data_IF_956480719304
#
_entry.id   IF_956480719304
#
_cell.length_a   1.000
_cell.length_b   1.000
_cell.length_c   1.000
_cell.angle_alpha   90.00
_cell.angle_beta   90.00
_cell.angle_gamma   90.00
#
_symmetry.space_group_name_H-M   'P 1'
#
loop_
_entity.id
_entity.type
_entity.pdbx_description
1 polymer ?
#
# COMPACT_ATOMS: atom_id res chain seq x y z
N UNK A 1 -32.48 18.59 21.78
CA UNK A 1 -31.21 18.27 21.42
C UNK A 1 -31.27 18.43 19.51
N UNK A 2 -30.62 18.78 18.79
CA UNK A 2 -30.88 18.85 17.66
C UNK A 2 -29.71 17.68 16.90
N UNK A 3 -30.86 16.60 16.27
CA UNK A 3 -30.39 15.62 16.04
C UNK A 3 -28.46 15.27 15.17
N UNK A 4 -27.57 15.12 15.69
CA UNK A 4 -26.33 14.41 14.91
C UNK A 4 -27.01 13.93 13.64
N UNK A 5 -26.74 14.77 12.27
CA UNK A 5 -26.45 14.69 11.09
C UNK A 5 -26.27 13.06 11.17
N UNK A 6 -27.42 12.18 10.07
CA UNK A 6 -26.64 10.94 9.77
C UNK A 6 -25.60 11.23 8.85
N UNK A 7 -24.42 10.39 9.30
CA UNK A 7 -23.79 10.35 8.37
C UNK A 7 -23.69 9.26 6.77
N UNK A 8 -24.11 9.44 5.57
CA UNK A 8 -24.87 9.34 4.54
C UNK A 8 -24.59 8.17 4.10
N UNK A 9 -22.99 7.65 4.16
CA UNK A 9 -22.63 6.85 3.90
C UNK A 9 -21.79 4.91 4.89
N UNK A 10 -22.83 5.50 5.68
CA UNK A 10 -22.77 4.58 7.21
C UNK A 10 -24.13 4.17 7.59
N UNK A 11 -25.64 5.23 6.94
CA UNK A 11 -26.75 4.95 7.14
C UNK A 11 -27.63 3.69 6.27
N UNK A 12 -28.11 3.02 7.25
CA UNK A 12 -28.45 1.87 6.28
C UNK A 12 -29.16 2.06 4.75
N UNK A 13 -29.26 1.61 3.89
CA UNK A 13 -29.23 2.07 2.54
C UNK A 13 -29.53 0.65 1.79
N UNK A 14 -31.60 0.60 1.73
CA UNK A 14 -31.80 -0.74 1.04
C UNK A 14 -31.14 -0.86 -0.22
N UNK A 15 -31.16 0.56 -1.25
CA UNK A 15 -30.13 0.40 -2.47
C UNK A 15 -28.64 -0.10 -2.74
N UNK A 16 -28.17 -0.33 -1.49
CA UNK A 16 -26.83 -0.44 -1.77
C UNK A 16 -26.60 -1.95 -2.46
N UNK A 17 -27.61 -3.26 -2.41
CA UNK A 17 -27.33 -4.32 -3.34
C UNK A 17 -27.30 -4.09 -4.82
N UNK A 18 -28.21 -2.71 -5.19
CA UNK A 18 -27.64 -2.57 -6.57
C UNK A 18 -26.59 -1.52 -6.59
N UNK A 19 -25.70 -1.78 -7.99
CA UNK A 19 -24.49 -0.79 -8.27
C UNK A 19 -25.25 0.47 -8.97
N UNK A 20 -26.00 0.39 -9.65
CA UNK A 20 -27.22 0.92 -10.37
C UNK A 20 -28.19 1.78 -9.88
N UNK A 21 -28.83 3.29 -10.31
CA UNK A 21 -27.79 4.34 -10.64
C UNK A 21 -26.27 4.89 -9.55
N UNK A 22 -25.22 5.07 -10.41
CA UNK A 22 -24.25 5.79 -8.77
C UNK A 22 -24.72 6.92 -8.65
N UNK A 23 -24.63 7.26 -7.61
CA UNK A 23 -24.60 8.02 -6.46
C UNK A 23 -23.54 8.96 -6.17
N UNK A 24 -22.52 8.03 -6.10
CA UNK A 24 -21.07 8.95 -5.60
C UNK A 24 -19.95 8.95 -7.14
N UNK A 25 -20.40 9.79 -7.61
CA UNK A 25 -19.22 9.34 -8.90
C UNK A 25 -17.64 9.65 -8.69
N UNK A 26 -17.11 9.88 -7.60
CA UNK A 26 -16.08 10.12 -7.17
C UNK A 26 -15.42 9.01 -6.92
N UNK A 27 -16.25 8.10 -6.05
CA UNK A 27 -15.80 6.78 -5.42
C UNK A 27 -15.86 5.98 -6.27
N UNK A 28 -16.80 5.71 -7.62
CA UNK A 28 -17.15 5.12 -8.48
C UNK A 28 -15.75 5.08 -9.80
N UNK A 29 -15.41 6.44 -9.89
CA UNK A 29 -13.87 6.80 -10.50
C UNK A 29 -12.90 5.90 -9.85
N UNK A 30 -12.98 6.38 -8.68
CA UNK A 30 -11.50 5.65 -7.40
C UNK A 30 -11.97 3.95 -7.85
N UNK A 31 -13.15 3.60 -7.46
CA UNK A 31 -12.77 2.46 -7.82
C UNK A 31 -12.23 1.59 -9.35
N UNK A 32 -12.94 2.36 -10.59
CA UNK A 32 -12.61 2.04 -11.87
C UNK A 32 -10.97 2.31 -11.97
N UNK A 33 -10.37 3.01 -11.04
CA UNK A 33 -8.83 3.31 -11.67
C UNK A 33 -8.17 2.33 -10.88
N UNK A 34 -8.80 1.82 -9.58
CA UNK A 34 -8.62 0.27 -8.88
C UNK A 34 -8.22 -0.63 -9.91
N UNK A 35 -9.55 -0.94 -10.30
CA UNK A 35 -9.77 -2.22 -11.28
C UNK A 35 -8.63 -2.13 -12.44
N UNK A 36 -8.57 -0.56 -13.12
CA UNK A 36 -7.72 -0.88 -14.02
C UNK A 36 -6.22 -0.74 -14.11
N UNK A 37 -6.30 -0.82 -12.57
CA UNK A 37 -4.77 -1.03 -11.98
C UNK A 37 -4.09 -2.35 -12.16
N UNK A 38 -5.21 -3.59 -11.97
CA UNK A 38 -5.01 -4.68 -11.81
C UNK A 38 -3.89 -5.58 -12.25
N UNK A 39 -2.81 -6.36 -11.33
CA UNK A 39 -2.32 -7.21 -11.86
C UNK A 39 -2.11 -8.59 -10.84
N UNK A 40 -0.63 -9.21 -10.91
CA UNK A 40 -0.73 -10.32 -10.51
C UNK A 40 0.90 -10.61 -10.16
N UNK A 41 0.48 -11.21 -9.08
CA UNK A 41 2.32 -12.10 -8.66
C UNK A 41 2.99 -12.38 -9.95
N UNK A 42 2.29 -13.07 -11.05
CA UNK A 42 3.07 -13.74 -12.05
C UNK A 42 3.65 -12.75 -12.99
N UNK A 43 3.20 -11.78 -13.03
CA UNK A 43 3.98 -10.91 -14.02
C UNK A 43 5.12 -10.37 -13.65
N UNK A 44 6.05 -10.20 -12.21
CA UNK A 44 7.05 -10.12 -11.55
C UNK A 44 7.84 -10.80 -11.77
N UNK A 45 8.77 -10.40 -12.68
CA UNK A 45 10.29 -11.39 -12.52
C UNK A 45 11.31 -11.05 -11.65
N UNK A 46 11.43 -12.37 -11.00
CA UNK A 46 12.34 -12.28 -9.94
C UNK A 46 14.01 -12.97 -10.00
N UNK A 47 14.36 -13.27 -11.55
CA UNK A 47 15.00 -14.18 -11.99
C UNK A 47 16.70 -13.36 -11.92
N UNK A 48 16.54 -11.97 -12.05
CA UNK A 48 17.26 -11.72 -11.71
C UNK A 48 17.99 -10.75 -10.74
N UNK A 49 17.26 -11.09 -9.28
CA UNK A 49 17.19 -10.37 -8.53
C UNK A 49 17.94 -11.34 -7.60
N UNK A 50 18.39 -12.45 -7.45
CA UNK A 50 19.52 -13.12 -6.66
C UNK A 50 20.80 -12.82 -6.56
N UNK A 51 21.09 -12.77 -8.08
CA UNK A 51 22.52 -12.20 -7.93
C UNK A 51 22.67 -10.47 -7.48
N UNK A 52 21.81 -9.92 -7.33
CA UNK A 52 21.68 -8.50 -7.06
C UNK A 52 22.14 -9.16 -5.29
N UNK A 53 21.27 -9.44 -4.70
CA UNK A 53 20.66 -9.83 -3.36
C UNK A 53 21.87 -10.18 -2.35
N UNK A 54 22.43 -11.18 -3.51
CA UNK A 54 24.41 -11.89 -3.12
C UNK A 54 25.07 -11.14 -3.30
N UNK A 55 25.15 -9.56 -3.78
CA UNK A 55 25.98 -8.54 -4.33
C UNK A 55 25.62 -7.29 -2.97
N UNK A 56 24.67 -7.56 -1.96
CA UNK A 56 24.33 -6.45 -1.30
C UNK A 56 25.43 -6.73 0.21
N UNK A 57 25.45 -5.91 0.67
CA UNK A 57 26.31 -5.86 1.88
C UNK A 57 25.12 -6.51 2.92
N UNK A 58 25.91 -6.88 3.90
CA UNK A 58 25.41 -7.54 5.36
C UNK A 58 24.00 -6.72 5.99
N UNK A 59 24.48 -5.28 5.99
CA UNK A 59 23.55 -4.00 6.41
C UNK A 59 22.43 -4.08 5.34
N UNK A 60 22.50 -3.79 3.75
CA UNK A 60 21.35 -3.46 3.04
C UNK A 60 20.33 -4.92 2.71
N UNK A 61 21.02 -6.66 3.48
CA UNK A 61 20.14 -7.20 3.28
C UNK A 61 19.21 -7.38 4.86
N UNK A 62 19.78 -6.71 5.54
CA UNK A 62 19.37 -6.74 6.79
C UNK A 62 18.00 -6.06 7.10
N UNK A 63 18.50 -4.77 6.29
CA UNK A 63 17.29 -3.70 6.68
C UNK A 63 16.30 -3.90 5.46
N UNK A 64 16.69 -4.88 4.11
CA UNK A 64 15.46 -5.45 3.22
C UNK A 64 14.52 -6.45 3.60
N UNK A 65 15.22 -7.12 4.60
CA UNK A 65 14.99 -8.01 5.17
C UNK A 65 13.43 -7.96 6.74
N UNK A 66 13.96 -6.79 7.21
CA UNK A 66 12.87 -6.27 7.82
C UNK A 66 11.76 -5.60 7.43
N UNK A 67 12.50 -4.71 6.25
CA UNK A 67 10.99 -4.34 5.15
C UNK A 67 10.25 -5.51 4.93
N UNK A 68 10.51 -6.34 4.05
CA UNK A 68 9.98 -7.48 3.57
C UNK A 68 8.73 -8.46 4.84
N UNK A 69 9.74 -8.17 6.10
CA UNK A 69 9.36 -8.78 6.88
C UNK A 69 8.17 -7.91 7.56
N UNK A 70 8.00 -6.74 7.64
CA UNK A 70 7.12 -5.93 7.96
C UNK A 70 5.66 -6.33 6.81
N UNK A 71 5.95 -6.31 5.76
CA UNK A 71 5.37 -6.44 4.56
C UNK A 71 4.39 -7.79 4.69
N UNK A 72 5.06 -8.73 4.44
CA UNK A 72 4.28 -9.54 4.51
C UNK A 72 3.50 -10.27 5.78
N UNK A 73 3.89 -9.52 7.06
CA UNK A 73 3.02 -9.18 7.99
C UNK A 73 1.51 -8.37 8.11
N UNK A 74 1.71 -6.77 7.26
CA UNK A 74 0.78 -6.22 7.38
C UNK A 74 -0.32 -6.10 7.06
N UNK A 75 -0.43 -6.89 5.54
CA UNK A 75 -1.18 -6.94 4.51
C UNK A 75 -2.23 -7.67 5.06
N UNK A 76 -2.19 -9.15 6.39
CA UNK A 76 -3.01 -9.78 6.74
C UNK A 76 -3.85 -8.63 7.80
N UNK A 77 -3.44 -7.86 8.54
CA UNK A 77 -3.96 -6.83 9.35
C UNK A 77 -4.91 -6.32 8.84
N UNK A 78 -4.35 -5.36 7.75
CA UNK A 78 -5.37 -4.48 6.67
C UNK A 78 -6.52 -5.56 6.13
N UNK A 79 -6.30 -6.49 5.72
CA UNK A 79 -7.44 -7.51 5.37
C UNK A 79 -8.30 -7.58 6.44
N UNK A 80 -8.19 -7.77 7.92
CA UNK A 80 -8.66 -8.22 8.94
C UNK A 80 -9.53 -7.06 9.23
N UNK A 81 -8.82 -5.80 8.75
CA UNK A 81 -9.76 -4.51 9.25
C UNK A 81 -11.24 -4.02 7.89
N UNK A 82 -10.88 -4.64 6.62
CA UNK A 82 -11.40 -4.22 5.45
C UNK A 82 -12.80 -5.31 5.62
N UNK A 83 -12.32 -6.88 5.58
CA UNK A 83 -13.35 -7.37 5.86
C UNK A 83 -14.64 -7.59 7.10
N UNK A 84 -13.68 -7.31 7.97
CA UNK A 84 -14.29 -7.12 9.65
C UNK A 84 -14.91 -6.08 9.87
N UNK A 85 -14.68 -5.08 9.89
CA UNK A 85 -15.14 -3.56 9.86
C UNK A 85 -15.48 -2.89 8.66
N UNK A 86 -14.79 -2.51 7.44
CA UNK A 86 -15.33 -1.37 6.88
C UNK A 86 -16.70 -2.07 5.69
N UNK A 87 -16.18 -3.08 5.53
CA UNK A 87 -17.23 -3.67 4.22
C UNK A 87 -18.26 -3.96 4.84
N UNK A 88 -18.26 -4.03 5.97
CA UNK A 88 -20.09 -3.90 7.01
C UNK A 88 -20.42 -2.45 7.39
N UNK A 89 -19.56 -1.77 7.26
CA UNK A 89 -20.37 -0.28 8.05
C UNK A 89 -20.56 0.53 7.01
N UNK A 90 -19.71 0.50 5.72
CA UNK A 90 -19.93 1.19 5.14
C UNK A 90 -21.72 0.56 3.98
N UNK A 91 -22.03 1.47 4.02
CA UNK A 91 -23.65 1.30 3.37
C UNK A 91 -23.65 1.68 1.94
N UNK A 92 -22.95 1.94 0.88
CA UNK A 92 -23.13 2.55 0.01
C UNK A 92 -22.41 1.35 -1.27
N UNK A 93 -22.85 1.23 -2.46
CA UNK A 93 -22.39 0.27 -3.64
C UNK A 93 -21.21 0.32 -4.07
N UNK A 94 -20.86 2.00 -4.42
CA UNK A 94 -19.70 2.04 -4.85
C UNK A 94 -18.73 2.04 -4.09
N UNK A 95 -18.75 2.20 -2.84
CA UNK A 95 -17.46 2.34 -1.88
C UNK A 95 -17.17 0.49 -1.51
N UNK A 96 -18.52 -0.06 -1.36
CA UNK A 96 -18.32 -1.71 -1.29
C UNK A 96 -17.39 -2.30 -2.47
N UNK A 97 -17.90 -1.74 -3.80
CA UNK A 97 -17.03 -2.12 -4.65
C UNK A 97 -15.49 -1.55 -4.55
N UNK A 98 -14.87 -0.72 -3.91
CA UNK A 98 -13.93 -0.49 -3.87
C UNK A 98 -13.23 -1.45 -2.88
N UNK A 99 -13.60 -1.42 -1.73
CA UNK A 99 -13.09 -1.99 -0.78
C UNK A 99 -13.28 -3.88 -0.94
N UNK A 100 -14.15 -4.18 -1.96
CA UNK A 100 -13.85 -5.37 -2.38
C UNK A 100 -12.95 -5.80 -3.41
N UNK A 101 -12.44 -4.57 -4.59
CA UNK A 101 -11.41 -4.96 -5.23
C UNK A 101 -10.42 -4.93 -4.59
N UNK A 102 -10.26 -4.04 -3.43
CA UNK A 102 -9.18 -3.81 -2.15
C UNK A 102 -8.52 -5.28 -1.47
N UNK A 103 -9.50 -5.82 -1.40
CA UNK A 103 -9.14 -7.00 -0.43
C UNK A 103 -8.81 -7.87 -1.24
N UNK A 104 -9.42 -7.82 -2.84
CA UNK A 104 -8.41 -8.86 -3.81
C UNK A 104 -6.98 -8.44 -4.09
N UNK A 105 -6.62 -6.98 -4.42
CA UNK A 105 -5.34 -6.98 -4.51
C UNK A 105 -4.75 -7.09 -3.27
N UNK A 106 -4.93 -6.70 -1.92
CA UNK A 106 -4.09 -6.98 -0.93
C UNK A 106 -3.60 -8.82 -0.81
N UNK A 107 -4.59 -9.54 -1.20
CA UNK A 107 -4.10 -11.00 -1.44
C UNK A 107 -2.84 -11.16 -2.12
N UNK A 108 -2.79 -10.29 -3.18
CA UNK A 108 -1.60 -10.01 -4.48
C UNK A 108 -0.76 -9.53 -3.90
N UNK A 109 -0.73 -8.39 -3.26
CA UNK A 109 0.67 -7.91 -2.61
C UNK A 109 0.75 -8.99 -1.52
N UNK A 110 -0.14 -9.34 -0.66
CA UNK A 110 0.36 -10.92 0.63
C UNK A 110 1.25 -11.39 0.02
N UNK A 111 1.09 -12.22 -1.10
CA UNK A 111 1.25 -13.43 -2.17
C UNK A 111 2.83 -12.58 -2.69
N UNK A 112 2.86 -11.99 -3.14
CA UNK A 112 4.35 -11.36 -4.21
C UNK A 112 5.26 -11.12 -2.70
N UNK A 113 4.93 -10.75 -1.19
CA UNK A 113 5.66 -10.62 -0.44
C UNK A 113 6.35 -11.86 0.09
N UNK A 114 5.80 -13.05 0.24
CA UNK A 114 5.83 -14.12 0.39
C UNK A 114 6.60 -14.74 -0.52
N UNK A 115 6.55 -14.31 -1.85
CA UNK A 115 7.18 -15.18 -2.89
C UNK A 115 8.79 -14.45 -2.99
N UNK A 116 8.70 -13.08 -2.27
CA UNK A 116 10.10 -12.23 -2.26
C UNK A 116 11.05 -12.95 -0.98
N UNK A 117 10.11 -13.19 0.52
CA UNK A 117 11.06 -13.97 1.50
C UNK A 117 11.52 -15.30 0.78
N UNK A 118 10.70 -15.95 0.16
CA UNK A 118 10.76 -17.24 -0.28
C UNK A 118 11.93 -17.33 -1.24
N UNK A 119 12.08 -16.11 -2.18
CA UNK A 119 12.97 -16.44 -3.51
C UNK A 119 14.58 -16.05 -2.55
N UNK A 120 14.69 -15.28 -1.69
CA UNK A 120 16.19 -14.14 -1.15
C UNK A 120 16.51 -15.05 0.15
N UNK A 121 15.36 -15.34 1.05
CA UNK A 121 15.97 -16.45 2.50
C UNK A 121 16.25 -17.41 2.28
N UNK A 122 17.21 -18.40 2.25
CA UNK A 122 17.34 -19.49 2.34
C UNK A 122 17.06 -20.40 3.29
N UNK A 123 17.61 -19.44 4.46
CA UNK A 123 17.70 -20.73 5.78
C UNK A 123 16.38 -20.28 6.39
N UNK A 124 15.87 -21.71 6.11
CA UNK A 124 14.32 -22.10 6.72
C UNK A 124 13.98 -21.49 7.81
N UNK A 125 14.62 -21.63 8.96
CA UNK A 125 14.86 -20.78 10.20
C UNK A 125 14.20 -19.20 10.38
N UNK A 126 15.75 -18.70 9.77
CA UNK A 126 15.16 -17.36 9.40
C UNK A 126 14.13 -16.94 9.02
N UNK A 127 13.83 -17.71 7.72
CA UNK A 127 12.43 -17.25 6.94
C UNK A 127 11.24 -17.65 8.50
N UNK A 128 11.14 -18.40 8.66
CA UNK A 128 10.07 -18.62 9.73
C UNK A 128 9.82 -17.58 10.59
N UNK A 129 11.12 -17.13 11.20
CA UNK A 129 11.31 -16.08 12.04
C UNK A 129 10.30 -14.86 11.11
N UNK A 130 10.70 -14.75 10.02
CA UNK A 130 10.29 -13.39 9.24
C UNK A 130 9.10 -13.39 8.52
N UNK A 131 7.85 -14.34 8.69
CA UNK A 131 6.85 -14.75 8.51
C UNK A 131 6.35 -14.71 9.80
N UNK A 132 6.85 -14.76 11.21
CA UNK A 132 6.22 -14.56 12.40
C UNK A 132 6.47 -13.11 12.61
N UNK A 133 7.09 -12.22 12.44
CA UNK A 133 7.45 -10.93 12.09
C UNK A 133 6.70 -9.86 13.60
N UNK A 134 5.47 -10.40 13.57
CA UNK A 134 4.28 -9.68 14.44
C UNK A 134 5.46 -10.34 15.78
N UNK A 135 5.26 -11.37 16.12
CA UNK A 135 5.67 -12.28 16.97
C UNK A 135 7.46 -12.07 17.05
N UNK A 136 8.08 -11.70 16.28
CA UNK A 136 9.43 -11.85 16.55
C UNK A 136 10.34 -11.10 16.45
N UNK A 137 9.65 -9.65 15.70
CA UNK A 137 10.48 -8.51 15.49
C UNK A 137 10.17 -7.13 16.11
N UNK A 138 10.29 -6.64 17.36
CA UNK A 138 9.83 -5.66 18.46
C UNK A 138 8.86 -4.55 17.44
N UNK A 139 10.10 -4.16 16.56
CA UNK A 139 9.32 -2.49 15.97
C UNK A 139 8.59 -3.43 15.12
N UNK A 140 8.51 -4.43 14.42
CA UNK A 140 7.03 -4.69 13.50
C UNK A 140 5.67 -4.83 14.54
N UNK A 141 6.10 -5.55 15.64
CA UNK A 141 5.26 -5.61 16.34
C UNK A 141 3.94 -4.49 17.22
N UNK A 142 5.01 -3.64 17.29
CA UNK A 142 4.42 -2.32 17.77
C UNK A 142 3.69 -1.82 16.43
N UNK A 143 4.11 -1.55 15.21
CA UNK A 143 3.49 -1.21 14.01
C UNK A 143 1.92 -1.90 14.17
N UNK A 144 2.03 -3.30 14.43
CA UNK A 144 1.44 -3.96 14.24
C UNK A 144 0.10 -4.07 15.55
N UNK A 145 0.43 -3.78 16.79
CA UNK A 145 -0.80 -3.46 17.91
C UNK A 145 -0.94 -2.60 17.91
N UNK A 146 -0.42 -0.99 17.16
CA UNK A 146 -0.89 0.26 16.72
C UNK A 146 -2.56 -0.15 15.96
N UNK A 147 -1.96 -0.66 14.59
CA UNK A 147 -3.69 -1.00 13.93
C UNK A 147 -4.38 -1.82 14.33
N UNK A 148 -4.39 -3.05 15.07
CA UNK A 148 -5.16 -3.72 15.66
C UNK A 148 -5.75 -2.77 16.93
N UNK A 149 -5.41 -1.67 17.57
CA UNK A 149 -6.05 -1.03 18.74
C UNK A 149 -7.12 -0.03 17.58
N UNK A 150 -6.65 0.11 16.61
CA UNK A 150 -7.92 0.85 15.95
C UNK A 150 -9.04 -0.24 15.08
N UNK A 151 -8.40 -2.25 14.71
CA UNK A 151 -9.46 -2.76 14.57
C UNK A 151 -10.50 -2.66 15.01
N UNK A 152 -9.91 -3.42 16.55
CA UNK A 152 -10.73 -4.08 18.11
C UNK A 152 -11.62 -2.71 18.43
N UNK A 153 -10.73 -1.46 18.73
CA UNK A 153 -11.72 -0.20 19.14
C UNK A 153 -12.99 -0.08 19.27
N UNK A 154 -13.79 0.79 20.05
CA UNK A 154 -15.16 1.02 20.15
C UNK A 154 -14.97 2.35 19.28
N UNK A 155 -14.02 3.40 19.06
CA UNK A 155 -14.07 4.55 18.28
C UNK A 155 -15.06 4.64 16.95
N UNK A 156 -14.92 6.04 17.36
CA UNK A 156 -15.74 6.42 15.63
C UNK A 156 -15.19 5.59 14.09
N UNK A 157 -16.08 5.55 13.63
CA UNK A 157 -15.56 5.35 11.91
C UNK A 157 -14.91 6.42 11.71
N UNK A 158 -15.31 7.91 11.74
CA UNK A 158 -14.22 9.11 11.47
C UNK A 158 -12.44 9.13 12.05
N UNK A 159 -12.60 8.20 13.11
CA UNK A 159 -11.12 7.86 13.95
C UNK A 159 -10.49 6.75 13.46
N UNK A 160 -11.12 5.74 13.07
CA UNK A 160 -10.52 4.13 12.09
C UNK A 160 -10.44 4.49 10.84
N UNK A 161 -11.06 5.20 10.49
CA UNK A 161 -10.46 5.74 8.88
C UNK A 161 -9.32 6.55 8.64
N UNK A 162 -9.01 7.45 9.54
CA UNK A 162 -7.82 8.33 9.62
C UNK A 162 -6.90 7.68 9.91
N UNK A 163 -7.16 6.46 11.12
CA UNK A 163 -5.79 5.65 11.80
C UNK A 163 -5.44 4.66 10.05
N UNK A 164 -6.50 4.12 9.72
CA UNK A 164 -6.48 3.13 8.76
C UNK A 164 -5.56 3.91 7.33
N UNK A 165 -6.18 5.24 7.13
CA UNK A 165 -5.06 5.85 6.30
C UNK A 165 -3.67 6.18 6.48
N UNK A 166 -3.20 6.17 7.71
CA UNK A 166 -1.77 6.53 8.27
C UNK A 166 -1.15 5.09 8.15
N UNK A 167 -1.67 3.84 8.22
CA UNK A 167 -1.26 2.34 8.14
C UNK A 167 -1.17 2.52 6.29
N UNK A 168 -1.84 2.75 5.46
CA UNK A 168 -1.89 2.83 3.71
C UNK A 168 -0.80 3.97 3.39
N UNK A 169 -1.05 4.96 4.28
CA UNK A 169 0.15 6.58 3.79
C UNK A 169 1.38 6.45 4.34
N UNK A 170 1.49 6.12 5.97
CA UNK A 170 2.07 6.35 6.77
C UNK A 170 3.44 5.05 7.14
N UNK A 171 3.26 4.31 7.41
CA UNK A 171 3.41 2.60 7.98
C UNK A 171 4.18 2.00 6.93
N UNK A 172 4.00 2.43 5.49
CA UNK A 172 4.34 1.77 4.47
C UNK A 172 5.87 3.08 3.85
N UNK A 173 5.58 4.28 4.09
CA UNK A 173 5.93 5.56 3.26
C UNK A 173 7.54 5.29 3.38
N UNK A 174 8.07 4.52 4.87
CA UNK A 174 9.29 3.99 4.94
C UNK A 174 10.32 3.10 4.51
N UNK A 175 9.40 2.43 4.13
CA UNK A 175 9.58 0.70 3.61
C UNK A 175 9.42 1.19 2.18
N UNK A 176 8.90 1.64 1.60
CA UNK A 176 8.68 1.78 0.31
C UNK A 176 9.87 2.85 -0.40
N UNK A 177 10.09 3.94 0.28
CA UNK A 177 10.95 4.59 -0.11
C UNK A 177 12.90 3.80 0.51
N UNK A 178 12.98 2.92 1.29
CA UNK A 178 13.90 1.97 1.22
C UNK A 178 14.46 1.21 -0.60
N UNK A 179 13.03 0.43 -0.92
CA UNK A 179 13.12 -0.67 -1.69
C UNK A 179 13.48 0.82 -3.45
N UNK A 180 12.81 1.72 -3.04
CA UNK A 180 12.86 3.16 -4.32
C UNK A 180 14.47 3.08 -4.29
N UNK A 181 15.36 3.38 -3.27
CA UNK A 181 16.64 3.87 -2.90
C UNK A 181 17.65 2.49 -3.74
N UNK A 182 17.64 1.46 -3.64
CA UNK A 182 17.48 0.02 -4.36
C UNK A 182 17.51 0.47 -5.97
N UNK A 183 16.07 0.88 -6.48
CA UNK A 183 16.15 1.26 -7.63
C UNK A 183 16.80 2.40 -8.20
N UNK A 184 17.13 3.45 -7.40
CA UNK A 184 18.21 4.58 -7.80
C UNK A 184 19.57 4.27 -8.19
N UNK A 185 19.69 2.51 -7.44
CA UNK A 185 21.17 1.93 -7.72
C UNK A 185 21.19 0.99 -8.74
N UNK A 186 20.04 0.61 -9.34
CA UNK A 186 20.25 0.05 -10.70
C UNK A 186 20.12 -1.50 -9.71
N UNK A 187 19.60 -1.67 -8.77
CA UNK A 187 19.32 -3.45 -7.69
C UNK A 187 18.06 -3.66 -7.84
N UNK A 188 18.26 -5.13 -8.02
CA UNK A 188 17.23 -6.20 -7.52
C UNK A 188 15.76 -5.60 -8.54
N UNK A 189 15.60 -5.46 -9.74
CA UNK A 189 14.41 -5.06 -10.64
C UNK A 189 13.40 -5.86 -10.40
N UNK A 190 13.14 -6.83 -9.95
CA UNK A 190 12.03 -7.30 -9.74
C UNK A 190 11.00 -7.45 -8.26
N UNK A 191 11.63 -6.95 -7.37
CA UNK A 191 11.88 -5.95 -5.80
C UNK A 191 11.03 -4.86 -6.13
N UNK A 192 12.28 -4.18 -7.30
CA UNK A 192 11.86 -2.58 -7.20
C UNK A 192 10.54 -2.37 -8.36
N UNK A 193 10.56 -3.65 -9.05
CA UNK A 193 9.26 -3.43 -9.86
C UNK A 193 8.11 -3.45 -9.04
N UNK A 194 7.94 -4.83 -8.82
CA UNK A 194 6.56 -4.87 -7.26
C UNK A 194 6.51 -3.80 -6.40
N UNK A 195 7.34 -3.49 -6.18
CA UNK A 195 7.19 -1.36 -5.07
C UNK A 195 6.62 -0.69 -5.88
N UNK A 196 6.81 -0.79 -7.34
CA UNK A 196 5.89 0.26 -7.73
C UNK A 196 4.39 -0.20 -8.41
N UNK A 197 3.67 -1.13 -8.07
CA UNK A 197 2.39 -1.73 -8.17
C UNK A 197 2.09 -1.39 -6.94
N UNK A 198 3.05 -2.05 -6.08
CA UNK A 198 1.94 -1.46 -4.40
C UNK A 198 1.97 -0.70 -4.36
N UNK A 199 3.30 0.45 -4.29
CA UNK A 199 3.08 1.78 -3.85
C UNK A 199 2.19 2.72 -4.74
N UNK A 200 1.94 2.14 -6.15
CA UNK A 200 0.79 2.84 -6.23
C UNK A 200 -0.57 2.61 -5.61
N UNK A 201 -0.62 1.00 -5.56
CA UNK A 201 -1.89 0.61 -5.25
C UNK A 201 -2.10 1.12 -4.15
N UNK A 202 -1.41 1.20 -2.59
CA UNK A 202 -1.12 1.86 -1.38
C UNK A 202 -1.85 3.21 -1.32
N UNK A 203 -0.90 4.06 -2.23
CA UNK A 203 -1.47 5.16 -2.71
C UNK A 203 -3.30 5.76 -3.09
N UNK A 204 -3.57 4.90 -3.59
CA UNK A 204 -5.18 5.06 -4.32
C UNK A 204 -6.01 4.34 -3.01
N UNK A 205 -5.03 3.61 -2.24
CA UNK A 205 -5.95 3.01 -0.81
C UNK A 205 -6.19 3.91 0.27
N UNK A 206 -5.01 4.79 0.29
CA UNK A 206 -4.78 6.47 1.39
C UNK A 206 -5.64 6.94 0.90
N UNK A 207 -5.51 7.59 -0.44
CA UNK A 207 -6.32 8.28 -0.86
C UNK A 207 -8.07 8.15 -0.88
N UNK A 208 -8.59 6.85 -1.08
CA UNK A 208 -10.27 6.60 -0.95
C UNK A 208 -10.02 6.70 0.55
N UNK A 209 -9.44 6.31 1.19
CA UNK A 209 -9.68 6.89 2.87
C UNK A 209 -10.40 7.76 3.11
N UNK A 210 -9.00 9.28 2.81
CA UNK A 210 -9.49 10.52 2.40
C UNK A 210 -10.71 11.13 2.17
N UNK A 211 -11.05 10.23 1.36
CA UNK A 211 -12.36 10.64 0.51
C UNK A 211 -13.26 10.37 0.93
N UNK A 212 -13.44 9.11 1.61
CA UNK A 212 -14.45 8.49 2.93
C UNK A 212 -14.58 9.35 3.72
N UNK A 213 -13.43 9.65 4.65
CA UNK A 213 -13.49 10.99 5.46
C UNK A 213 -13.98 12.27 5.02
N UNK A 214 -13.70 12.72 3.77
CA UNK A 214 -14.72 13.86 3.20
C UNK A 214 -16.02 13.87 3.34
N UNK A 215 -16.68 13.16 3.11
CA UNK A 215 -17.70 12.31 3.17
C UNK A 215 -18.53 12.31 4.22
N UNK A 216 -18.07 12.24 5.16
CA UNK A 216 -18.49 12.31 6.40
C UNK A 216 -19.12 13.62 6.56
N UNK A 217 -20.19 13.58 7.40
CA UNK A 217 -21.58 14.76 8.09
C UNK A 217 -20.35 15.30 9.06
N UNK A 218 -19.93 14.05 9.99
CA UNK A 218 -19.09 14.06 11.37
C UNK A 218 -17.53 14.01 11.22
N UNK A 219 -17.03 15.41 11.33
CA UNK A 219 -15.60 15.83 11.27
C UNK A 219 -15.24 15.17 12.55
N UNK A 220 -13.26 14.88 12.87
CA UNK A 220 -12.95 15.25 14.01
C UNK A 220 -12.25 16.62 13.99
N UNK A 221 -12.24 17.01 15.24
CA UNK A 221 -11.28 18.27 15.57
C UNK A 221 -9.69 18.26 14.63
N UNK A 222 -9.34 19.15 14.35
CA UNK A 222 -8.13 19.31 13.46
C UNK A 222 -6.87 18.60 14.61
N UNK A 223 -7.14 18.83 15.99
CA UNK A 223 -6.28 18.57 17.07
C UNK A 223 -6.57 17.20 17.33
N UNK A 224 -7.30 16.49 16.72
CA UNK A 224 -7.51 14.87 17.25
C UNK A 224 -6.55 14.29 15.79
N UNK A 225 -7.21 14.85 14.59
CA UNK A 225 -6.75 14.36 13.49
C UNK A 225 -4.93 14.18 13.86
N UNK A 226 -4.45 15.39 14.16
CA UNK A 226 -2.34 15.55 14.44
C UNK A 226 -2.42 14.68 15.19
N UNK A 227 -3.20 14.48 15.86
CA UNK A 227 -2.73 13.45 17.15
C UNK A 227 -2.52 12.05 17.32
N UNK A 228 -3.62 11.33 15.91
CA UNK A 228 -3.68 10.59 15.10
C UNK A 228 -2.26 10.04 14.31
N UNK A 229 -2.33 11.22 13.79
CA UNK A 229 -1.41 11.02 12.80
C UNK A 229 0.64 11.14 13.76
N UNK A 230 0.24 12.35 14.35
CA UNK A 230 1.75 12.19 14.80
C UNK A 230 2.12 10.81 15.76
N UNK A 231 0.81 10.04 16.23
CA UNK A 231 1.53 9.17 17.06
C UNK A 231 1.85 7.87 15.87
N UNK A 232 1.10 7.73 14.73
CA UNK A 232 1.86 6.88 13.73
C UNK A 232 3.20 7.17 13.62
N UNK A 233 3.31 8.59 13.20
CA UNK A 233 4.62 9.10 12.57
C UNK A 233 5.45 8.47 13.56
N UNK A 234 5.76 8.59 15.23
CA UNK A 234 6.85 8.28 15.82
C UNK A 234 6.80 6.89 15.91
N UNK A 235 5.83 6.08 15.93
CA UNK A 235 5.97 4.75 15.53
C UNK A 235 6.54 4.05 14.03
N UNK A 236 6.59 4.80 13.40
CA UNK A 236 7.05 4.78 11.83
C UNK A 236 9.02 5.01 12.43
N UNK A 237 8.71 6.22 12.57
CA UNK A 237 10.62 6.91 12.93
C UNK A 237 11.13 5.73 13.50
N UNK A 238 10.26 4.87 14.77
CA UNK A 238 11.39 4.00 15.52
C UNK A 238 11.51 3.10 14.86
N UNK A 239 10.20 2.41 14.02
CA UNK A 239 10.90 1.28 12.99
C UNK A 239 11.88 1.82 12.01
N UNK A 240 11.80 2.68 11.44
CA UNK A 240 12.94 2.96 10.21
C UNK A 240 14.07 2.99 11.01
N UNK A 241 14.08 3.63 12.27
CA UNK A 241 15.31 3.55 13.21
C UNK A 241 15.84 2.25 13.42
N UNK A 242 15.26 1.84 14.09
CA UNK A 242 15.40 0.39 14.65
C UNK A 242 15.63 -0.52 13.28
N UNK A 243 15.13 -1.00 12.07
CA UNK A 243 15.59 -1.45 10.78
C UNK A 243 16.66 -0.57 10.52
N UNK A 244 17.07 0.85 10.27
CA UNK A 244 18.39 0.81 10.11
C UNK A 244 19.42 1.33 11.07
N UNK A 245 20.19 -0.14 11.57
CA UNK A 245 21.00 0.39 12.61
C UNK A 245 22.10 1.00 12.28
N UNK A 246 22.40 1.23 10.85
CA UNK A 246 24.09 2.10 10.41
C UNK A 246 23.27 2.35 9.39
N UNK A 247 24.12 4.03 9.00
CA UNK A 247 23.63 5.07 7.84
C UNK A 247 24.04 3.98 6.56
N UNK A 248 23.15 4.31 5.27
CA UNK A 248 23.37 3.55 4.66
C UNK A 248 24.10 5.09 3.67
N UNK A 249 24.58 4.58 2.27
CA UNK A 249 25.02 5.61 1.29
C UNK A 249 23.93 6.43 0.91
N UNK A 250 23.28 7.57 1.05
CA UNK A 250 22.23 8.38 0.30
C UNK A 250 21.31 8.04 1.23
N UNK A 251 20.99 7.21 2.64
CA UNK A 251 19.72 7.13 3.58
C UNK A 251 20.33 7.19 4.88
N UNK A 252 19.38 7.16 5.48
CA UNK A 252 20.21 7.37 6.84
C UNK A 252 18.74 7.55 7.55
N UNK A 253 18.88 7.26 9.00
CA UNK A 253 17.59 7.18 9.79
C UNK A 253 17.27 8.62 9.68
N UNK A 254 18.13 10.13 9.99
CA UNK A 254 17.45 11.60 10.22
C UNK A 254 16.66 11.65 9.06
N UNK A 255 17.18 11.71 7.63
CA UNK A 255 16.48 11.68 6.11
C UNK A 255 15.16 11.12 6.42
N UNK A 256 15.69 9.65 6.72
CA UNK A 256 14.22 8.74 6.41
C UNK A 256 12.99 9.61 7.87
N UNK A 257 13.61 10.06 8.72
CA UNK A 257 12.46 10.34 9.89
C UNK A 257 12.02 11.76 9.02
N UNK A 258 12.52 12.52 8.66
CA UNK A 258 12.14 13.81 7.69
C UNK A 258 11.15 13.39 6.67
N UNK A 259 11.47 12.05 5.87
CA UNK A 259 10.36 12.04 4.95
C UNK A 259 9.60 11.42 5.28
N UNK A 260 9.18 10.61 6.14
CA UNK A 260 7.99 9.88 7.14
C UNK A 260 7.23 11.81 7.66
N UNK A 261 7.90 12.37 8.04
CA UNK A 261 6.92 13.73 8.78
C UNK A 261 6.45 14.49 7.14
N UNK A 262 7.46 14.71 5.98
CA UNK A 262 6.67 15.06 4.61
C UNK A 262 5.50 14.39 4.25
N UNK A 263 5.71 12.94 4.49
CA UNK A 263 4.55 12.12 3.94
C UNK A 263 3.18 12.64 4.78
N UNK A 264 3.55 12.20 6.05
CA UNK A 264 2.19 13.08 7.37
C UNK A 264 1.72 14.16 6.69
N UNK A 265 2.74 15.29 6.67
CA UNK A 265 1.97 16.37 6.25
C UNK A 265 1.33 16.47 4.78
N UNK A 266 1.58 15.70 3.76
CA UNK A 266 0.99 15.31 2.30
C UNK A 266 -0.46 14.49 3.27
N UNK A 267 -0.55 13.90 4.15
CA UNK A 267 -1.87 12.91 4.48
C UNK A 267 -2.81 14.14 5.42
N UNK A 268 -2.43 14.89 6.23
CA UNK A 268 -2.43 15.49 6.70
C UNK A 268 -3.66 17.01 5.53
N UNK A 269 -2.74 17.02 4.72
CA UNK A 269 -3.17 18.15 3.81
C UNK A 269 -4.02 17.23 3.40
N UNK A 270 -4.44 16.72 2.64
CA UNK A 270 -5.85 15.31 1.70
C UNK A 270 -6.71 15.20 2.69
N UNK A 271 -6.41 15.30 4.01
CA UNK A 271 -7.89 15.49 5.20
C UNK A 271 -8.30 16.34 5.73
N UNK A 272 -7.81 17.71 4.94
CA UNK A 272 -8.36 18.82 4.51
C UNK A 272 -7.41 19.84 6.17
N UNK A 273 -6.45 19.39 6.72
CA UNK A 273 -6.09 19.56 7.80
C UNK A 273 -4.05 20.16 7.66
N UNK A 274 -4.19 21.44 8.62
CA UNK A 274 -2.75 22.28 8.07
C UNK A 274 -1.51 21.07 8.64
N UNK A 275 -0.79 21.10 7.92
CA UNK A 275 0.73 20.67 8.31
C UNK A 275 1.55 20.86 9.37
N UNK A 276 1.68 19.46 10.25
CA UNK A 276 2.21 20.06 11.67
C UNK A 276 3.70 19.83 11.50
N UNK A 277 4.54 19.76 10.24
CA UNK A 277 5.64 19.54 10.58
C UNK A 277 6.15 20.37 9.89
N UNK A 278 6.05 20.87 8.26
CA UNK A 278 6.63 22.00 7.76
C UNK A 278 7.48 21.29 6.83
N UNK A 279 7.98 20.23 6.58
CA UNK A 279 9.17 19.99 6.46
C UNK A 279 8.71 19.79 4.83
N UNK A 280 10.29 19.95 3.69
CA UNK A 280 10.73 19.44 2.25
C UNK A 280 11.08 17.79 2.34
N UNK A 281 10.82 17.68 1.49
CA UNK A 281 11.44 16.35 1.05
C UNK A 281 12.41 15.80 0.51
N UNK A 282 13.04 15.29 1.64
CA UNK A 282 14.93 14.75 1.43
C UNK A 282 14.97 14.24 0.50
N UNK A 283 14.63 13.73 -0.33
CA UNK A 283 14.88 12.85 -1.76
C UNK A 283 14.08 13.13 -2.79
N UNK A 284 15.24 13.89 -3.44
CA UNK A 284 14.96 14.23 -4.98
C UNK A 284 14.49 12.95 -5.58
N UNK A 285 15.10 12.18 -5.43
CA UNK A 285 14.10 10.92 -6.30
C UNK A 285 13.19 10.04 -6.41
N UNK A 286 12.82 10.35 -5.02
CA UNK A 286 10.89 10.18 -4.55
C UNK A 286 9.96 10.78 -5.02
N UNK A 287 10.31 12.30 -5.51
CA UNK A 287 9.62 13.56 -6.59
C UNK A 287 9.22 12.84 -8.04
N UNK A 288 10.73 12.47 -8.46
CA UNK A 288 10.71 11.83 -10.18
C UNK A 288 9.43 10.45 -9.83
N UNK A 289 9.57 9.64 -8.61
CA UNK A 289 8.73 8.54 -8.93
C UNK A 289 7.35 9.13 -8.89
N UNK A 290 7.26 9.69 -7.81
CA UNK A 290 5.33 10.77 -7.54
C UNK A 290 5.38 11.52 -9.22
N UNK A 291 6.08 11.78 -9.74
CA UNK A 291 6.19 12.52 -11.22
C UNK A 291 5.37 11.51 -12.22
N UNK A 292 6.15 10.76 -12.36
CA UNK A 292 5.87 8.83 -12.86
C UNK A 292 4.41 8.27 -12.89
N UNK A 293 4.07 8.14 -11.03
CA UNK A 293 2.99 7.78 -11.21
C UNK A 293 1.54 8.91 -11.48
N UNK A 294 2.09 9.91 -11.74
CA UNK A 294 0.99 11.27 -12.17
C UNK A 294 0.75 11.39 -13.79
N UNK A 295 1.84 10.35 -14.78
CA UNK A 295 1.69 10.64 -15.77
C UNK A 295 0.77 9.82 -16.24
N UNK A 296 -0.59 9.65 -17.26
CA UNK A 296 -1.53 9.18 -17.50
C UNK A 296 -1.26 7.88 -17.45
N UNK A 297 -2.26 7.49 -16.51
CA UNK A 297 -1.94 5.58 -16.62
C UNK A 297 -2.35 5.27 -18.06
N UNK A 298 -3.00 5.53 -17.94
CA UNK A 298 -3.47 4.86 -19.96
C UNK A 298 -2.38 5.11 -20.95
N UNK A 299 -1.77 6.16 -20.84
CA UNK A 299 -0.57 5.96 -21.83
C UNK A 299 0.60 5.38 -21.22
N UNK A 300 1.10 5.46 -20.18
CA UNK A 300 1.79 4.33 -19.69
C UNK A 300 1.53 2.66 -19.33
N UNK A 301 0.02 2.42 -19.48
CA UNK A 301 0.26 1.33 -19.76
C UNK A 301 0.10 0.31 -20.97
N UNK A 302 0.44 0.79 -21.94
CA UNK A 302 0.52 0.55 -23.55
C UNK A 302 1.99 0.60 -23.75
N UNK A 303 2.71 1.54 -22.41
CA UNK A 303 4.19 1.03 -23.10
C UNK A 303 5.08 0.04 -22.52
N UNK A 304 4.10 -0.44 -21.21
CA UNK A 304 5.21 -0.91 -20.48
C UNK A 304 4.64 -2.30 -19.92
N UNK A 305 3.46 -2.24 -20.55
CA UNK A 305 2.72 -4.00 -20.71
C UNK A 305 2.87 -4.68 -21.59
N UNK A 306 4.29 -4.90 -22.02
CA UNK A 306 4.37 -6.38 -22.52
C UNK A 306 4.18 -7.44 -21.74
N UNK A 307 3.19 -8.07 -22.21
CA UNK A 307 2.67 -9.69 -21.32
C UNK A 307 4.07 -10.29 -21.37
N UNK A 308 4.83 -10.58 -20.93
CA UNK A 308 5.96 -11.74 -20.86
C UNK A 308 5.75 -12.71 -22.05
N UNK A 309 3.66 -13.03 -22.25
CA UNK A 309 3.91 -14.34 -23.40
C UNK A 309 3.47 -13.95 -24.66
N UNK A 310 3.58 -12.44 -24.73
CA UNK A 310 3.62 -11.83 -26.28
C UNK A 310 5.02 -11.50 -26.85
N UNK A 311 5.92 -11.60 -26.45
CA UNK A 311 7.40 -11.90 -27.13
C UNK A 311 7.23 -13.28 -27.24
N UNK A 312 7.13 -14.40 -26.70
CA UNK A 312 7.19 -15.75 -26.87
C UNK A 312 6.90 -16.11 -28.38
N UNK A 313 5.76 -15.46 -28.62
CA UNK A 313 5.50 -15.51 -30.25
C UNK A 313 6.42 -14.72 -31.20
N UNK A 314 7.25 -13.96 -30.89
CA UNK A 314 7.61 -13.27 -32.21
C UNK A 314 9.21 -13.76 -32.23
N UNK A 315 9.93 -15.07 -31.66
CA UNK A 315 10.78 -16.08 -32.10
C UNK A 315 10.33 -17.16 -32.66
N UNK A 316 9.54 -17.44 -33.31
CA UNK A 316 9.13 -18.12 -34.56
C UNK A 316 9.34 -19.50 -34.04
N UNK A 317 8.60 -20.38 -33.01
CA UNK A 317 8.22 -21.71 -33.29
C UNK A 317 7.12 -21.73 -31.80
N UNK A 318 5.94 -21.50 -32.27
CA UNK A 318 4.27 -22.00 -31.62
C UNK A 318 3.63 -22.03 -32.26
N UNK A 319 2.81 -22.78 -32.17
CA UNK A 319 1.84 -23.27 -32.59
C UNK A 319 0.71 -22.28 -31.88
N UNK A 320 0.15 -21.02 -32.91
CA UNK A 320 -1.14 -20.73 -32.55
C UNK A 320 -2.45 -20.83 -33.22
N UNK A 321 -2.89 -20.86 -31.41
CA UNK A 321 -3.76 -21.14 -31.13
C UNK A 321 -4.94 -20.17 -31.47
N UNK A 322 -4.86 -19.93 -32.65
CA UNK A 322 -6.19 -19.19 -33.26
C UNK A 322 -7.45 -19.44 -32.45
N UNK A 323 -7.87 -18.91 -31.81
CA UNK A 323 -9.82 -19.25 -31.63
C UNK A 323 -10.48 -19.09 -32.70
N UNK A 324 -11.01 -20.48 -33.03
CA UNK A 324 -12.02 -20.22 -34.36
C UNK A 324 -13.43 -20.14 -34.22
N UNK A 325 -14.21 -19.60 -34.02
CA UNK A 325 -15.71 -19.56 -33.41
C UNK A 325 -16.46 -20.60 -33.95
N UNK A 326 -15.95 -21.31 -35.11
CA UNK A 326 -16.70 -22.82 -35.65
C UNK A 326 -16.64 -23.99 -35.35
N UNK A 327 -15.40 -24.27 -33.85
CA UNK A 327 -15.88 -25.47 -33.44
C UNK A 327 -16.96 -25.62 -32.64
N UNK A 328 -18.34 -26.65 -33.20
CA UNK A 328 -19.24 -27.29 -32.42
C UNK A 328 -18.98 -28.07 -31.39
N UNK A 329 -19.39 -27.34 -30.58
CA UNK A 329 -19.79 -28.32 -29.19
C UNK A 329 -19.75 -29.95 -29.12
#
# INVERSE_FOLDING_TARGET
MPSIPEDPILTPNPDRFCMFPIQYPQIWEMYKKAEASFWTAEEVDLSQDQQHWDSLTDNERHFITHVLAFFAASDGIVLENLAGRFMKEVQISEARAFYGFQIAIENIHSEMYSLLLESYIKDSVEKNRLFRAIETIPCVQKKANWAMKWIDGSESFAERIIAFACVEGIFFSGSFCAIFWLKKRGLMPGLTFSNELISRDEGLHCDFACLLYKLLNTKLSEERVKGIVADAVEIEREFVCDALPCGLVGMNGGLMSQYIEFVADRLLGSLGCEKLYGVSNPFDWMELISLQGKTNFFEKRVGEYQKASVMSNLNGNGDTHVFKMDEDF
#
